data_IF_334234264300
#
_entry.id   IF_334234264300
#
_cell.length_a   1.000
_cell.length_b   1.000
_cell.length_c   1.000
_cell.angle_alpha   90.00
_cell.angle_beta   90.00
_cell.angle_gamma   90.00
#
_symmetry.space_group_name_H-M   'P 1'
#
loop_
_entity.id
_entity.type
_entity.pdbx_description
1 polymer ?
#
# COMPACT_ATOMS: atom_id res chain seq x y z
N UNK A 1 -27.69 -7.85 -12.69
CA UNK A 1 -26.67 -7.22 -12.88
C UNK A 1 -25.26 -7.87 -12.68
N UNK A 2 -24.63 -8.57 -13.49
CA UNK A 2 -23.59 -10.19 -12.89
C UNK A 2 -22.80 -8.75 -12.41
N UNK A 3 -22.40 -9.71 -11.39
CA UNK A 3 -21.55 -9.10 -9.92
C UNK A 3 -20.06 -8.89 -10.91
N UNK A 4 -19.27 -8.11 -10.71
CA UNK A 4 -17.96 -7.84 -11.58
C UNK A 4 -16.91 -8.74 -10.36
N UNK A 5 -15.98 -9.94 -11.19
CA UNK A 5 -15.52 -11.10 -10.27
C UNK A 5 -14.10 -9.92 -9.65
N UNK A 6 -13.92 -10.61 -8.89
CA UNK A 6 -12.51 -10.14 -8.27
C UNK A 6 -11.55 -10.26 -9.22
N UNK A 7 -10.31 -9.31 -8.90
CA UNK A 7 -9.37 -10.14 -9.52
C UNK A 7 -8.02 -9.33 -9.03
N UNK A 8 -6.82 -9.83 -9.34
CA UNK A 8 -5.64 -9.33 -8.82
C UNK A 8 -4.49 -9.11 -10.20
N UNK A 9 -3.84 -8.33 -10.01
CA UNK A 9 -2.84 -7.89 -11.42
C UNK A 9 -1.82 -7.76 -9.96
N UNK A 10 -0.69 -9.12 -10.55
CA UNK A 10 0.53 -9.57 -10.17
C UNK A 10 1.28 -9.25 -10.56
N UNK A 11 2.59 -8.00 -10.30
CA UNK A 11 3.74 -7.46 -10.87
C UNK A 11 4.73 -8.19 -9.78
N UNK A 12 5.46 -8.89 -11.18
CA UNK A 12 6.91 -9.86 -10.44
C UNK A 12 8.29 -9.97 -11.32
N UNK A 13 9.11 -9.94 -10.46
CA UNK A 13 10.52 -10.14 -11.44
C UNK A 13 10.82 -8.96 -11.75
N UNK A 14 10.62 -7.86 -11.42
CA UNK A 14 11.12 -6.21 -11.11
C UNK A 14 11.46 -6.05 -10.06
N UNK A 15 11.85 -4.56 -10.02
CA UNK A 15 12.41 -4.32 -8.86
C UNK A 15 11.63 -2.39 -8.50
N UNK A 16 11.74 -1.65 -7.28
CA UNK A 16 11.46 -0.47 -7.17
C UNK A 16 12.85 0.43 -7.26
N UNK A 17 12.19 1.01 -8.39
CA UNK A 17 12.89 2.07 -8.33
C UNK A 17 12.45 3.63 -8.22
N UNK A 18 13.53 4.56 -7.54
CA UNK A 18 12.90 6.09 -7.27
C UNK A 18 13.47 7.02 -8.57
N UNK A 19 13.03 7.54 -9.48
CA UNK A 19 13.26 8.63 -10.51
C UNK A 19 12.07 9.13 -11.62
N UNK A 20 11.52 10.09 -11.51
CA UNK A 20 12.06 11.28 -10.09
C UNK A 20 10.41 10.53 -9.13
N UNK A 21 9.81 10.03 -9.13
CA UNK A 21 8.72 9.16 -8.33
C UNK A 21 8.74 8.22 -8.45
N UNK A 22 8.60 6.77 -7.08
CA UNK A 22 8.55 5.39 -6.95
C UNK A 22 7.73 4.79 -7.79
N UNK A 23 8.61 4.03 -8.55
CA UNK A 23 8.08 3.54 -9.87
C UNK A 23 8.29 1.78 -9.60
N UNK A 24 7.60 0.73 -10.09
CA UNK A 24 7.92 -0.85 -10.31
C UNK A 24 8.53 -0.87 -12.04
N UNK A 25 10.02 -1.62 -11.83
CA UNK A 25 10.09 -1.74 -13.00
C UNK A 25 10.70 -2.69 -13.94
N UNK A 26 10.80 -3.30 -15.10
CA UNK A 26 11.73 -4.71 -14.93
C UNK A 26 11.33 -5.83 -15.33
N UNK A 27 9.76 -5.76 -14.56
CA UNK A 27 8.87 -6.68 -14.48
C UNK A 27 8.39 -7.37 -15.07
N UNK A 28 7.55 -8.94 -14.85
CA UNK A 28 6.03 -8.82 -15.92
C UNK A 28 5.09 -9.00 -14.86
N UNK A 29 3.62 -8.83 -15.62
CA UNK A 29 2.31 -9.32 -14.95
C UNK A 29 1.73 -10.70 -14.93
N UNK A 30 0.81 -11.36 -14.65
CA UNK A 30 0.00 -11.94 -14.29
C UNK A 30 -1.22 -11.75 -14.01
N UNK A 31 -2.44 -12.34 -14.31
CA UNK A 31 -3.63 -11.62 -13.79
C UNK A 31 -4.33 -13.21 -13.12
N UNK A 32 -5.02 -12.62 -12.15
CA UNK A 32 -5.71 -13.79 -11.33
C UNK A 32 -6.36 -13.52 -11.51
N UNK A 33 -7.71 -13.93 -12.37
CA UNK A 33 -9.19 -12.89 -12.41
C UNK A 33 -10.43 -14.54 -11.62
N UNK A 34 -11.39 -13.77 -11.63
CA UNK A 34 -12.60 -14.67 -10.72
C UNK A 34 -12.02 -15.45 -9.18
N UNK A 35 -11.35 -14.37 -8.48
CA UNK A 35 -11.17 -14.81 -7.29
C UNK A 35 -12.17 -15.02 -6.84
N UNK A 36 -12.30 -15.97 -5.79
CA UNK A 36 -13.28 -16.52 -5.02
C UNK A 36 -14.06 -15.79 -4.05
N UNK A 37 -15.12 -15.60 -3.88
CA UNK A 37 -15.91 -14.36 -3.24
C UNK A 37 -15.24 -15.06 -1.44
N UNK A 38 -15.04 -15.92 -1.17
CA UNK A 38 -14.34 -16.16 0.25
C UNK A 38 -12.51 -16.30 -0.05
N UNK A 39 -12.09 -15.64 -0.29
CA UNK A 39 -10.70 -15.35 -0.87
C UNK A 39 -10.09 -15.16 0.74
N UNK A 40 -8.90 -16.38 1.17
CA UNK A 40 -8.02 -16.34 2.21
C UNK A 40 -6.72 -16.33 2.60
N UNK A 41 -6.16 -15.58 3.15
CA UNK A 41 -4.50 -15.23 3.07
C UNK A 41 -3.82 -16.62 2.74
N UNK A 42 -4.13 -18.11 3.30
CA UNK A 42 -3.25 -19.44 2.58
C UNK A 42 -3.23 -19.69 1.32
N UNK A 43 -4.64 -19.00 0.59
CA UNK A 43 -5.12 -19.37 -0.72
C UNK A 43 -4.52 -18.43 -1.55
N UNK A 44 -3.99 -16.48 -1.10
CA UNK A 44 -3.35 -15.84 -1.84
C UNK A 44 -2.13 -16.42 -2.12
N UNK A 45 -1.69 -17.02 -0.95
CA UNK A 45 -0.15 -17.23 -0.41
C UNK A 45 0.63 -18.16 -1.61
N UNK A 46 -0.66 -19.32 -1.71
CA UNK A 46 -0.34 -20.53 -2.75
C UNK A 46 -0.37 -19.61 -4.25
N UNK A 47 -1.12 -18.99 -4.58
CA UNK A 47 -1.11 -18.04 -5.71
C UNK A 47 0.14 -17.68 -6.08
N UNK A 48 0.45 -16.72 -4.95
CA UNK A 48 2.15 -16.14 -4.93
C UNK A 48 2.73 -17.11 -5.20
N UNK A 49 2.82 -17.92 -4.39
CA UNK A 49 3.81 -19.15 -4.75
C UNK A 49 4.03 -19.80 -5.93
N UNK A 50 2.65 -19.90 -6.74
CA UNK A 50 2.19 -20.89 -8.21
C UNK A 50 3.19 -19.15 -9.42
N UNK A 51 3.90 -18.42 -8.67
CA UNK A 51 4.44 -17.72 -9.73
C UNK A 51 5.80 -18.29 -9.66
N UNK A 52 6.39 -18.88 -9.48
CA UNK A 52 7.42 -19.92 -9.12
C UNK A 52 9.35 -19.38 -8.73
N UNK A 53 8.96 -18.42 -7.93
CA UNK A 53 9.99 -17.52 -7.47
C UNK A 53 10.50 -18.03 -5.68
N UNK A 54 11.32 -18.49 -5.37
CA UNK A 54 11.92 -18.57 -3.98
C UNK A 54 12.36 -17.16 -2.93
N UNK A 55 12.89 -16.25 -3.75
CA UNK A 55 13.07 -15.26 -3.36
C UNK A 55 12.26 -14.16 -2.92
N UNK A 56 11.07 -14.82 -2.72
CA UNK A 56 10.47 -13.23 -2.26
C UNK A 56 10.43 -12.40 -1.39
N UNK A 57 10.23 -11.60 -0.93
CA UNK A 57 11.11 -11.35 0.56
C UNK A 57 9.75 -10.37 0.60
N UNK A 58 8.90 -9.46 0.23
CA UNK A 58 7.59 -8.81 0.87
C UNK A 58 6.96 -8.80 -0.89
N UNK A 59 5.86 -8.34 -0.17
CA UNK A 59 4.49 -8.35 -1.51
C UNK A 59 3.63 -6.88 -0.61
N UNK A 60 3.44 -6.52 -1.69
CA UNK A 60 2.83 -4.71 -1.53
C UNK A 60 1.60 -4.67 -2.26
N UNK A 61 0.44 -3.80 -2.16
CA UNK A 61 -0.82 -3.68 -3.06
C UNK A 61 -0.79 -1.90 -2.71
N UNK A 62 -1.13 -1.76 -4.15
CA UNK A 62 -1.39 -0.45 -4.62
C UNK A 62 -2.88 0.20 -4.65
N UNK A 63 -3.30 0.69 -2.60
CA UNK A 63 -4.78 1.64 -3.27
C UNK A 63 -5.19 1.81 -4.48
N UNK A 64 -6.62 1.66 -4.62
CA UNK A 64 -7.33 1.71 -6.22
C UNK A 64 -7.07 3.20 -6.50
N UNK A 65 -7.70 3.91 -5.60
CA UNK A 65 -8.02 5.15 -5.66
C UNK A 65 -6.71 6.22 -5.84
N UNK A 66 -5.37 5.67 -5.11
CA UNK A 66 -4.09 7.04 -5.58
C UNK A 66 -3.21 6.17 -6.47
N UNK A 67 -2.18 7.16 -6.92
CA UNK A 67 -0.80 6.69 -7.45
C UNK A 67 0.28 5.68 -6.72
N UNK A 68 0.83 4.55 -7.61
CA UNK A 68 1.75 3.94 -7.09
C UNK A 68 2.65 4.23 -6.54
N UNK A 69 2.93 5.67 -6.50
CA UNK A 69 3.98 6.48 -5.34
C UNK A 69 3.86 6.92 -3.68
N UNK A 70 2.51 6.88 -4.00
CA UNK A 70 1.65 7.44 -2.55
C UNK A 70 0.68 6.35 -2.43
N UNK A 71 0.19 5.12 -3.02
CA UNK A 71 -0.69 4.10 -2.71
C UNK A 71 -0.08 2.81 -2.23
N UNK A 72 1.01 2.74 -1.95
CA UNK A 72 1.54 1.35 -1.86
C UNK A 72 2.05 0.98 -0.79
N UNK A 73 1.00 -0.19 0.21
CA UNK A 73 0.91 -0.72 1.09
C UNK A 73 1.64 -2.02 1.61
N UNK A 74 2.42 -2.21 2.23
CA UNK A 74 2.75 -3.37 2.92
C UNK A 74 1.04 -4.53 2.95
N UNK A 75 1.66 -5.43 2.35
CA UNK A 75 0.94 -6.62 2.32
C UNK A 75 1.63 -8.03 3.42
N UNK A 76 1.01 -8.57 4.56
CA UNK A 76 1.20 -9.72 4.62
C UNK A 76 0.59 -10.68 4.92
N UNK A 77 0.29 -12.23 4.76
CA UNK A 77 -0.54 -12.99 4.89
C UNK A 77 -1.53 -13.38 6.65
N UNK A 78 -1.16 -12.08 7.90
CA UNK A 78 -1.85 -12.09 9.10
C UNK A 78 -3.03 -11.18 8.58
N UNK A 79 -3.43 -11.71 9.47
CA UNK A 79 -5.08 -10.67 9.48
C UNK A 79 -4.98 -9.36 9.66
N UNK A 80 -4.27 -8.50 9.89
CA UNK A 80 -4.14 -7.42 9.78
C UNK A 80 -4.14 -6.73 9.05
N UNK A 81 -3.38 -6.76 8.06
CA UNK A 81 -3.34 -6.03 6.68
C UNK A 81 -4.00 -6.46 5.39
N UNK A 82 -3.98 -8.07 5.50
CA UNK A 82 -4.56 -9.26 4.58
C UNK A 82 -6.25 -8.57 4.91
N UNK A 83 -6.85 -8.75 5.98
CA UNK A 83 -8.36 -7.59 5.99
C UNK A 83 -8.16 -6.24 5.25
N UNK A 84 -7.36 -5.73 5.38
CA UNK A 84 -7.47 -3.95 4.96
C UNK A 84 -7.48 -4.65 3.10
N UNK A 85 -6.74 -5.06 2.49
CA UNK A 85 -6.07 -5.72 1.27
C UNK A 85 -7.56 -6.33 0.89
N UNK A 86 -8.34 -6.94 1.50
CA UNK A 86 -9.38 -7.77 1.19
C UNK A 86 -10.81 -6.62 1.19
N UNK A 87 -11.06 -5.80 1.98
CA UNK A 87 -11.86 -5.10 1.91
C UNK A 87 -11.55 -3.94 0.74
N UNK A 88 -10.72 -3.21 0.39
CA UNK A 88 -10.50 -3.00 -0.71
C UNK A 88 -10.78 -3.81 -2.25
N UNK A 89 -10.28 -4.72 -2.10
CA UNK A 89 -10.18 -5.88 -3.15
C UNK A 89 -12.39 -5.88 -3.88
N UNK A 90 -12.95 -6.33 -2.23
CA UNK A 90 -14.12 -6.90 -2.42
C UNK A 90 -14.90 -5.61 -3.01
N UNK A 91 -14.53 -3.72 -2.48
CA UNK A 91 -15.20 -2.82 -3.00
C UNK A 91 -14.46 -2.25 -4.92
N UNK A 92 -13.30 -2.43 -4.87
CA UNK A 92 -12.80 -1.60 -6.53
C UNK A 92 -12.59 -3.18 -7.11
N UNK A 93 -12.76 -4.46 -6.75
CA UNK A 93 -13.19 -5.72 -7.85
C UNK A 93 -11.55 -5.91 -8.54
N UNK A 94 -10.51 -4.60 -8.49
CA UNK A 94 -9.39 -4.92 -9.25
C UNK A 94 -7.82 -4.61 -8.31
N UNK A 95 -7.19 -5.17 -8.25
CA UNK A 95 -6.05 -4.48 -7.14
C UNK A 95 -4.59 -4.98 -7.72
N UNK A 96 -3.53 -3.89 -7.94
CA UNK A 96 -2.71 -4.43 -8.17
C UNK A 96 -1.66 -4.56 -6.67
N UNK A 97 -0.99 -6.04 -7.25
CA UNK A 97 0.04 -6.17 -6.08
C UNK A 97 0.95 -6.68 -6.61
N UNK A 98 2.46 -6.13 -5.99
CA UNK A 98 4.02 -5.84 -6.66
C UNK A 98 4.52 -6.94 -5.47
N UNK A 99 5.37 -8.12 -6.26
CA UNK A 99 6.21 -8.77 -5.65
C UNK A 99 7.39 -8.30 -5.51
N UNK A 100 7.99 -8.14 -4.13
CA UNK A 100 9.47 -7.25 -4.19
C UNK A 100 10.24 -9.14 -3.92
N UNK A 101 11.37 -8.78 -4.19
CA UNK A 101 12.37 -9.90 -4.46
C UNK A 101 13.58 -9.17 -3.07
N UNK A 102 14.24 -10.59 -3.02
CA UNK A 102 15.80 -9.95 -2.11
C UNK A 102 16.62 -9.61 -3.33
N UNK A 103 17.23 -8.26 -2.87
CA UNK A 103 18.39 -7.49 -3.57
C UNK A 103 19.67 -8.30 -3.35
N UNK A 104 20.51 -8.55 -4.51
CA UNK A 104 21.88 -8.86 -5.02
C UNK A 104 22.71 -7.48 -4.27
N UNK A 105 23.52 -7.79 -3.11
CA UNK A 105 24.55 -5.80 -2.33
C UNK A 105 24.40 -4.89 -3.78
N UNK A 106 24.73 -5.30 -4.82
CA UNK A 106 25.37 -4.63 -5.73
C UNK A 106 24.43 -3.23 -6.68
N UNK A 107 22.79 -3.61 -6.35
CA UNK A 107 22.18 -2.88 -6.79
C UNK A 107 21.82 -1.32 -6.27
N UNK A 108 22.19 -1.34 -4.93
CA UNK A 108 21.94 0.05 -3.85
C UNK A 108 22.21 1.27 -4.94
N UNK A 109 23.45 1.26 -5.22
CA UNK A 109 23.87 2.69 -6.29
C UNK A 109 23.39 2.96 -7.04
N UNK A 110 22.33 2.28 -8.07
CA UNK A 110 21.77 2.76 -9.14
C UNK A 110 20.16 3.31 -9.07
N UNK A 111 20.08 3.25 -7.78
CA UNK A 111 18.66 3.81 -7.57
C UNK A 111 17.39 2.74 -7.79
N UNK A 112 18.17 1.61 -7.59
CA UNK A 112 17.31 0.46 -7.24
C UNK A 112 17.28 -0.03 -5.96
N UNK A 113 15.99 -0.43 -5.54
CA UNK A 113 16.34 -0.61 -3.70
C UNK A 113 14.86 -1.17 -3.12
N UNK A 114 15.16 -1.77 -1.85
CA UNK A 114 13.68 -2.33 -1.34
C UNK A 114 12.77 -1.35 -1.27
N UNK A 115 12.03 -1.84 -1.55
CA UNK A 115 10.87 -0.22 -1.59
C UNK A 115 11.06 0.54 0.34
N UNK A 116 11.40 -0.35 1.29
CA UNK A 116 11.28 0.30 1.95
C UNK A 116 12.58 1.31 2.53
N UNK A 117 13.53 0.53 1.35
CA UNK A 117 15.23 1.26 1.45
C UNK A 117 14.78 3.12 0.48
N UNK A 118 14.17 2.54 -0.25
CA UNK A 118 14.05 4.00 -1.16
C UNK A 118 12.95 4.95 -0.53
N UNK A 119 11.91 4.74 -0.10
CA UNK A 119 11.45 5.73 1.01
C UNK A 119 12.05 6.16 2.59
N UNK A 120 13.04 5.51 2.98
CA UNK A 120 13.84 6.06 3.69
C UNK A 120 14.67 7.23 3.34
N UNK A 121 15.25 7.16 1.89
CA UNK A 121 16.17 8.21 1.51
C UNK A 121 15.93 9.22 1.12
N UNK A 122 14.21 9.67 0.91
CA UNK A 122 13.34 10.85 0.77
C UNK A 122 13.78 12.17 2.06
N UNK A 123 14.44 11.50 3.30
CA UNK A 123 15.01 12.68 4.01
C UNK A 123 16.44 13.15 4.74
N UNK A 124 16.80 14.02 3.74
CA UNK A 124 18.71 14.20 3.98
C UNK A 124 18.49 15.23 5.55
N UNK A 125 20.08 14.52 6.36
CA UNK A 125 20.35 15.53 7.04
C UNK A 125 20.06 14.79 8.70
N UNK A 126 20.62 14.23 9.45
CA UNK A 126 21.76 14.68 10.01
C UNK A 126 23.09 13.13 10.28
N UNK A 127 24.48 13.65 10.09
CA UNK A 127 25.44 12.55 10.17
C UNK A 127 25.91 12.27 11.60
N UNK A 128 26.19 11.10 11.01
CA UNK A 128 27.46 10.04 12.48
C UNK A 128 28.20 11.44 13.16
N UNK A 129 28.16 11.07 14.31
CA UNK A 129 29.21 11.05 15.45
C UNK A 129 28.24 10.72 16.74
N UNK A 130 29.42 9.53 17.55
CA UNK A 130 29.28 9.19 18.72
C UNK A 130 29.11 10.38 19.82
N UNK A 131 28.11 10.64 20.54
CA UNK A 131 28.42 11.21 21.82
C UNK A 131 27.15 11.01 22.74
N UNK A 132 27.35 10.18 23.90
CA UNK A 132 25.72 9.94 25.01
C UNK A 132 26.52 10.75 25.90
N UNK A 133 24.81 11.89 25.26
CA UNK A 133 24.29 12.51 26.62
C UNK A 133 22.67 12.34 26.58
N UNK A 134 22.43 11.82 27.98
CA UNK A 134 21.27 12.36 28.61
C UNK A 134 19.53 12.86 28.09
N UNK A 135 18.50 11.81 28.38
CA UNK A 135 17.58 12.49 27.64
C UNK A 135 16.56 13.96 27.81
N UNK A 136 16.73 14.56 26.62
CA UNK A 136 15.70 15.86 27.26
C UNK A 136 14.13 15.66 26.91
N UNK A 137 13.52 15.81 27.99
CA UNK A 137 12.23 16.21 28.29
C UNK A 137 11.40 16.04 27.01
N UNK A 138 10.05 15.42 26.76
CA UNK A 138 9.06 15.51 26.00
C UNK A 138 9.16 16.91 25.35
N UNK A 139 9.16 17.64 24.71
CA UNK A 139 8.30 18.82 24.35
C UNK A 139 6.53 18.25 23.45
N UNK A 140 5.85 18.50 24.55
CA UNK A 140 4.45 18.70 24.28
C UNK A 140 4.42 19.29 23.32
N UNK A 141 3.95 18.96 21.82
CA UNK A 141 2.89 19.50 20.77
C UNK A 141 1.80 18.35 20.43
N UNK A 142 0.69 19.28 20.96
CA UNK A 142 -0.77 18.60 20.88
C UNK A 142 -1.21 19.17 19.55
N UNK A 143 -0.98 18.41 18.73
CA UNK A 143 -2.36 18.19 17.68
C UNK A 143 -3.15 16.47 17.83
N UNK A 144 -4.22 16.93 18.82
CA UNK A 144 -5.48 16.06 19.01
C UNK A 144 -6.40 16.44 17.50
N UNK A 145 -6.02 15.50 16.69
CA UNK A 145 -7.29 15.65 15.39
C UNK A 145 -8.48 15.43 16.01
N UNK A 146 -9.08 16.24 16.62
CA UNK A 146 -10.43 15.74 17.15
C UNK A 146 -11.60 15.84 15.66
N UNK A 147 -11.74 14.28 16.00
CA UNK A 147 -12.80 13.46 14.84
C UNK A 147 -13.94 13.33 15.59
N UNK A 148 -14.63 14.80 15.99
CA UNK A 148 -16.13 14.61 16.32
C UNK A 148 -16.36 15.97 15.88
N UNK A 149 -16.35 16.74 14.56
CA UNK A 149 -17.20 17.67 13.95
C UNK A 149 -17.90 16.64 12.81
N UNK A 150 -19.20 16.33 13.03
CA UNK A 150 -20.25 16.11 12.00
C UNK A 150 -20.81 17.30 11.74
N UNK A 151 -20.28 17.94 10.79
CA UNK A 151 -20.76 19.39 10.38
C UNK A 151 -22.10 19.06 9.78
N UNK A 152 -23.34 19.12 10.05
CA UNK A 152 -24.51 19.08 10.08
C UNK A 152 -24.46 20.04 8.72
N UNK A 153 -24.72 20.36 7.53
CA UNK A 153 -24.69 20.81 6.57
C UNK A 153 -26.21 21.47 6.40
N UNK A 154 -26.44 22.35 7.29
CA UNK A 154 -27.83 23.10 7.42
C UNK A 154 -27.57 24.53 6.36
N UNK A 155 -27.61 23.31 4.92
CA UNK A 155 -28.19 23.90 3.67
C UNK A 155 -29.45 23.79 2.95
N UNK A 156 -30.39 23.01 3.26
CA UNK A 156 -31.83 22.66 2.70
C UNK A 156 -32.54 23.62 3.78
N UNK A 157 -33.00 25.00 3.96
CA UNK A 157 -34.35 25.53 4.35
C UNK A 157 -34.87 26.75 3.22
N UNK A 158 -35.19 25.33 2.36
CA UNK A 158 -36.64 26.05 2.14
C UNK A 158 -37.40 25.38 0.81
N UNK A 159 -37.84 25.09 1.08
CA UNK A 159 -39.51 25.21 0.59
C UNK A 159 -40.30 24.31 2.22
N UNK A 160 -40.92 25.18 2.48
CA UNK A 160 -42.21 25.29 3.09
C UNK A 160 -43.54 26.06 2.20
N UNK A 161 -44.29 25.01 1.37
CA UNK A 161 -45.40 25.40 1.05
C UNK A 161 -46.47 24.51 0.23
N UNK A 162 -46.94 23.82 0.59
CA UNK A 162 -48.23 23.32 0.05
C UNK A 162 -49.09 22.23 0.72
N UNK A 163 -49.95 22.70 1.29
CA UNK A 163 -51.17 21.97 1.68
C UNK A 163 -52.40 22.53 2.69
N UNK A 164 -53.20 23.20 1.36
CA UNK A 164 -54.31 23.82 2.12
C UNK A 164 -55.16 22.54 2.36
#
# INVERSE_FOLDING_TARGET
>A
MEDIPMSVIVHYGGSWEETPTLVYVGGTTKIFDELPADLYAIYFKKMIDSLGYEDISKLHYCDPLKRVDVGVRFLSYDDATFVEFLSLLYIYRVMDVFVEHEEDSEDELNGRGTFTSLLGRANPVVGSTNQTTEPRKPITVVDEIDYFDEGIDNEDVEVVNARE
#
